data_IF_202838218821
#
_entry.id   IF_202838218821
#
_cell.length_a   1.000
_cell.length_b   1.000
_cell.length_c   1.000
_cell.angle_alpha   90.00
_cell.angle_beta   90.00
_cell.angle_gamma   90.00
#
_symmetry.space_group_name_H-M   'P 1'
#
loop_
_entity.id
_entity.type
_entity.pdbx_description
1 polymer ?
#
# COMPACT_ATOMS: atom_id res chain seq x y z
N UNK A 1 -7.42 -1.45 18.42
CA UNK A 1 -6.72 -0.62 18.22
C UNK A 1 -5.75 -0.56 19.95
N UNK A 2 -6.98 0.17 20.37
CA UNK A 2 -6.99 0.76 21.58
C UNK A 2 -5.69 -0.52 22.34
N UNK A 3 -6.33 -1.51 23.05
CA UNK A 3 -5.87 -2.61 23.85
C UNK A 3 -4.55 -3.37 22.87
N UNK A 4 -4.13 -2.94 21.53
CA UNK A 4 -2.95 -3.72 21.11
C UNK A 4 -1.87 -2.14 21.14
N UNK A 5 -2.41 -0.85 21.10
CA UNK A 5 -1.67 -0.01 21.78
C UNK A 5 -1.65 0.48 23.09
N UNK A 6 -1.71 -0.51 23.76
CA UNK A 6 -2.12 0.31 25.44
C UNK A 6 -0.70 0.45 26.22
N UNK A 7 0.36 -0.57 25.58
CA UNK A 7 1.58 -0.79 26.09
C UNK A 7 2.11 0.25 25.55
N UNK A 8 2.24 1.19 24.11
CA UNK A 8 2.72 2.27 24.06
C UNK A 8 2.55 3.40 24.73
N UNK A 9 1.68 3.38 25.28
CA UNK A 9 1.29 4.84 26.04
C UNK A 9 1.90 4.59 26.89
N UNK A 10 1.63 3.78 28.33
CA UNK A 10 2.75 3.25 29.11
C UNK A 10 4.18 3.52 28.93
N UNK A 11 4.52 3.39 28.08
CA UNK A 11 5.82 3.45 27.21
C UNK A 11 6.28 4.70 27.06
N UNK A 12 5.33 5.50 26.59
CA UNK A 12 5.69 6.41 25.81
C UNK A 12 5.36 7.51 26.76
N UNK A 13 4.69 7.64 27.72
CA UNK A 13 4.79 8.46 29.29
C UNK A 13 5.89 8.38 29.92
N UNK A 14 6.19 6.89 30.51
CA UNK A 14 7.13 6.85 31.34
C UNK A 14 8.41 5.94 30.89
N UNK A 15 8.63 5.99 29.66
CA UNK A 15 9.71 5.33 29.30
C UNK A 15 9.71 4.18 29.98
N UNK A 16 11.15 2.92 28.79
CA UNK A 16 11.69 1.92 29.64
C UNK A 16 13.00 2.51 29.28
N UNK A 17 13.49 1.33 29.62
CA UNK A 17 15.02 1.44 30.39
C UNK A 17 15.38 -0.08 28.83
N UNK A 18 16.70 0.22 28.33
CA UNK A 18 16.39 -1.07 27.25
C UNK A 18 18.16 -0.72 26.63
N UNK A 19 18.74 -1.88 27.14
CA UNK A 19 19.97 -1.82 26.45
C UNK A 19 19.96 -2.35 24.79
N UNK A 20 21.27 -0.84 24.55
CA UNK A 20 20.91 -0.35 23.11
C UNK A 20 22.28 -1.62 22.29
N UNK A 21 22.18 -1.73 21.19
CA UNK A 21 23.27 -2.39 20.46
C UNK A 21 24.25 -2.35 20.57
N UNK A 22 24.84 -0.86 20.79
CA UNK A 22 26.37 -0.19 21.59
C UNK A 22 26.34 -0.56 23.06
N UNK A 23 25.91 -1.44 23.70
CA UNK A 23 25.93 -2.18 25.05
C UNK A 23 25.43 -0.65 26.53
N UNK A 24 24.97 0.78 26.08
CA UNK A 24 24.40 1.28 26.71
C UNK A 24 22.89 1.19 27.23
N UNK A 25 22.98 1.14 27.97
CA UNK A 25 21.18 1.20 28.66
C UNK A 25 20.78 3.19 28.59
N UNK A 26 19.40 3.21 27.67
CA UNK A 26 19.01 4.07 27.57
C UNK A 26 17.48 4.44 27.76
N UNK A 27 16.89 5.80 28.00
CA UNK A 27 15.79 5.59 28.84
C UNK A 27 15.17 5.73 27.09
N UNK A 28 14.00 5.08 26.73
CA UNK A 28 13.30 5.12 25.56
C UNK A 28 11.76 5.38 25.83
N UNK A 29 11.80 6.37 24.81
CA UNK A 29 10.07 6.56 24.76
C UNK A 29 9.35 6.10 23.37
N UNK A 30 8.64 5.59 23.79
CA UNK A 30 7.92 5.02 22.27
C UNK A 30 6.96 5.63 21.85
N UNK A 31 6.79 5.99 20.26
CA UNK A 31 6.08 6.53 19.54
C UNK A 31 5.45 5.89 18.73
N UNK A 32 4.42 6.47 18.04
CA UNK A 32 3.70 5.79 16.62
C UNK A 32 4.16 7.02 15.71
N UNK A 33 5.02 6.47 14.77
CA UNK A 33 5.30 7.58 13.85
C UNK A 33 5.16 7.45 12.23
N UNK A 34 4.61 6.50 12.39
CA UNK A 34 3.92 5.88 11.45
C UNK A 34 2.60 4.97 10.93
N UNK A 35 1.58 5.40 10.60
CA UNK A 35 0.20 4.57 10.15
C UNK A 35 0.00 4.39 8.61
N UNK A 36 0.37 3.61 7.66
CA UNK A 36 0.34 2.88 6.62
C UNK A 36 -1.08 2.38 6.66
N UNK A 37 -1.58 2.68 5.90
CA UNK A 37 -3.09 1.84 5.36
C UNK A 37 -3.42 2.48 3.61
N UNK A 38 -4.83 2.31 3.41
CA UNK A 38 -4.92 2.53 1.88
C UNK A 38 -6.39 4.23 2.73
N UNK A 39 -6.85 5.00 1.41
CA UNK A 39 -7.58 5.52 1.95
C UNK A 39 -8.30 5.74 2.75
N UNK A 40 -9.37 4.86 2.75
CA UNK A 40 -10.78 4.43 3.77
C UNK A 40 -10.44 4.21 5.01
N UNK A 41 -9.05 3.32 4.90
CA UNK A 41 -8.70 3.07 6.51
C UNK A 41 -7.82 4.15 6.78
N UNK A 42 -7.35 4.77 6.49
CA UNK A 42 -6.57 6.62 7.04
C UNK A 42 -7.88 7.38 7.34
N UNK A 43 -8.72 7.04 6.29
CA UNK A 43 -10.12 8.31 7.01
C UNK A 43 -11.05 7.83 7.96
N UNK A 44 -10.91 6.74 8.13
CA UNK A 44 -11.30 6.08 9.48
C UNK A 44 -10.58 6.41 10.71
N UNK A 45 -9.59 6.07 10.51
CA UNK A 45 -8.23 6.13 11.80
C UNK A 45 -8.07 8.34 11.94
N UNK A 46 -8.73 9.32 10.98
CA UNK A 46 -8.55 10.33 10.95
C UNK A 46 -9.95 10.40 11.72
N UNK A 47 -11.02 9.70 12.13
CA UNK A 47 -12.66 10.32 12.34
C UNK A 47 -13.03 10.65 11.09
N UNK A 48 -12.94 10.73 10.20
CA UNK A 48 -13.22 11.90 8.84
C UNK A 48 -13.95 10.96 7.95
N UNK A 49 -14.84 11.38 7.28
CA UNK A 49 -15.63 10.61 6.19
C UNK A 49 -14.70 10.93 5.11
N UNK A 50 -15.13 9.77 3.98
CA UNK A 50 -13.89 9.42 2.82
C UNK A 50 -14.36 11.03 1.60
N UNK A 51 -15.54 11.66 2.43
CA UNK A 51 -15.39 12.69 1.26
C UNK A 51 -14.49 13.74 1.66
N UNK A 52 -13.65 13.42 2.49
CA UNK A 52 -12.64 14.17 2.88
C UNK A 52 -11.24 13.93 3.68
N UNK A 53 -10.18 14.69 3.48
CA UNK A 53 -8.62 14.73 3.08
C UNK A 53 -8.70 13.96 4.83
N UNK A 54 -8.02 13.00 5.16
CA UNK A 54 -7.55 12.47 6.39
C UNK A 54 -6.19 13.71 7.15
N UNK A 55 -5.61 13.96 6.27
CA UNK A 55 -4.43 15.14 6.94
C UNK A 55 -4.89 16.28 6.71
N UNK A 56 -5.90 16.90 5.91
CA UNK A 56 -6.28 18.57 5.89
C UNK A 56 -7.35 18.97 6.10
N UNK A 57 -8.14 19.84 6.27
CA UNK A 57 -9.75 20.67 5.95
C UNK A 57 -9.97 20.97 4.63
N UNK A 58 -9.45 20.10 3.82
CA UNK A 58 -9.86 20.64 1.92
C UNK A 58 -10.89 20.78 2.34
N UNK A 59 -12.06 21.56 1.71
CA UNK A 59 -12.97 21.30 1.36
C UNK A 59 -13.53 19.84 0.48
N UNK A 60 -15.22 19.52 0.56
CA UNK A 60 -15.62 18.42 -0.36
C UNK A 60 -15.27 18.94 -2.05
N UNK A 61 -15.37 20.09 -2.36
CA UNK A 61 -15.28 20.31 -3.84
C UNK A 61 -14.21 20.93 -4.25
N UNK A 62 -13.36 21.22 -3.29
CA UNK A 62 -11.78 21.80 -3.70
C UNK A 62 -10.67 20.85 -3.70
N UNK A 63 -11.08 19.24 -3.60
CA UNK A 63 -9.95 18.20 -3.67
C UNK A 63 -9.49 18.65 -5.16
N UNK A 64 -9.89 18.76 -6.26
CA UNK A 64 -9.50 19.14 -7.94
C UNK A 64 -8.77 20.14 -7.74
N UNK A 65 -8.41 21.35 -7.14
CA UNK A 65 -7.79 22.42 -6.66
C UNK A 65 -6.33 22.22 -6.45
N UNK A 66 -5.44 23.27 -6.71
CA UNK A 66 -3.93 22.94 -6.38
C UNK A 66 -3.56 23.67 -5.51
N UNK A 67 -5.01 24.09 -4.35
CA UNK A 67 -4.86 25.15 -3.19
C UNK A 67 -4.39 24.04 -2.36
N UNK A 68 -3.52 24.30 -0.82
CA UNK A 68 -3.46 23.97 0.16
C UNK A 68 -4.42 24.28 0.99
N UNK A 69 -4.66 23.78 2.17
CA UNK A 69 -5.96 23.27 3.19
C UNK A 69 -5.04 23.11 4.61
N UNK A 70 -5.53 23.62 5.24
CA UNK A 70 -5.03 24.00 7.31
C UNK A 70 -5.14 22.10 6.89
N UNK A 71 -3.76 21.77 7.92
CA UNK A 71 -3.70 20.85 8.76
C UNK A 71 -4.52 20.27 9.64
N UNK A 72 -5.05 19.06 9.63
CA UNK A 72 -6.25 18.86 11.33
C UNK A 72 -5.10 19.05 12.61
N UNK A 73 -5.74 19.43 13.47
CA UNK A 73 -5.16 19.55 14.42
C UNK A 73 -5.90 18.69 15.35
N UNK A 74 -5.05 17.83 16.04
CA UNK A 74 -5.31 16.65 16.80
C UNK A 74 -6.33 16.95 18.09
N UNK A 75 -5.65 17.61 18.55
CA UNK A 75 -6.24 18.07 19.81
C UNK A 75 -7.87 18.86 19.60
N UNK A 76 -8.15 19.71 18.78
CA UNK A 76 -9.00 20.43 18.46
C UNK A 76 -9.96 18.81 17.63
N UNK A 77 -9.66 18.25 17.07
CA UNK A 77 -10.19 17.49 16.66
C UNK A 77 -10.88 15.94 17.80
N UNK A 78 -10.38 15.68 18.53
CA UNK A 78 -10.30 15.03 19.24
C UNK A 78 -11.67 15.41 20.76
N UNK A 79 -11.08 16.82 20.42
CA UNK A 79 -12.36 17.41 21.61
C UNK A 79 -13.76 18.05 20.80
N UNK A 80 -14.12 18.03 19.50
CA UNK A 80 -14.98 18.24 18.59
C UNK A 80 -15.89 17.03 18.69
N UNK A 81 -14.62 15.25 18.37
CA UNK A 81 -15.48 14.18 18.76
C UNK A 81 -15.57 13.84 20.86
N UNK A 82 -15.16 14.08 21.29
CA UNK A 82 -15.95 14.28 22.69
C UNK A 82 -16.65 14.52 22.86
N UNK A 83 -17.20 16.00 22.44
CA UNK A 83 -18.54 17.01 22.79
C UNK A 83 -20.07 15.98 21.45
N UNK A 84 -19.28 15.79 20.37
CA UNK A 84 -20.56 15.12 19.98
C UNK A 84 -20.71 13.55 20.76
N UNK A 85 -19.87 13.10 21.45
CA UNK A 85 -20.50 12.11 21.92
C UNK A 85 -20.82 12.14 23.27
N UNK A 86 -21.13 12.93 24.00
CA UNK A 86 -21.91 13.74 24.98
C UNK A 86 -22.80 14.60 24.36
N UNK A 87 -23.43 14.21 23.45
CA UNK A 87 -24.88 14.52 23.02
C UNK A 87 -24.89 16.39 22.29
N UNK A 88 -23.70 17.25 22.33
CA UNK A 88 -23.44 18.21 21.88
C UNK A 88 -23.60 18.00 20.33
N UNK A 89 -23.69 18.85 19.69
CA UNK A 89 -23.66 19.07 18.20
C UNK A 89 -22.94 20.28 18.01
N UNK A 90 -21.28 19.74 17.45
CA UNK A 90 -20.74 21.25 17.28
C UNK A 90 -20.57 21.11 15.93
N UNK A 91 -20.94 22.98 15.37
CA UNK A 91 -21.05 23.06 14.12
C UNK A 91 -19.45 22.45 13.40
N UNK A 92 -18.09 22.08 14.09
CA UNK A 92 -17.88 22.03 13.53
C UNK A 92 -17.06 20.25 13.28
N UNK A 93 -18.07 19.42 13.71
CA UNK A 93 -18.46 18.47 13.73
C UNK A 93 -18.78 17.82 12.26
N UNK A 94 -20.03 18.56 11.85
CA UNK A 94 -20.18 18.26 10.34
C UNK A 94 -19.05 19.37 9.41
N UNK A 95 -18.81 20.27 9.61
CA UNK A 95 -18.26 21.37 8.46
C UNK A 95 -16.72 20.39 8.78
N UNK A 96 -16.26 19.72 9.39
CA UNK A 96 -15.07 19.54 9.09
C UNK A 96 -14.91 17.55 8.48
N UNK A 97 -16.58 17.22 8.38
CA UNK A 97 -16.89 16.14 8.10
C UNK A 97 -16.51 14.93 8.86
N UNK A 98 -16.66 15.22 10.18
CA UNK A 98 -16.23 13.92 11.02
C UNK A 98 -17.06 12.80 10.78
N UNK A 99 -17.00 11.60 11.54
CA UNK A 99 -17.57 10.72 12.24
C UNK A 99 -17.74 10.17 13.29
N UNK A 100 -18.38 9.51 13.80
CA UNK A 100 -18.72 9.65 15.80
C UNK A 100 -17.87 8.09 15.79
N UNK A 101 -16.81 8.20 15.38
CA UNK A 101 -15.89 7.18 15.81
C UNK A 101 -14.90 7.85 16.80
N UNK A 102 -14.42 6.45 17.84
CA UNK A 102 -13.76 7.07 19.38
C UNK A 102 -12.11 7.11 18.74
N UNK A 103 -11.64 7.98 18.98
CA UNK A 103 -9.95 7.91 18.68
C UNK A 103 -9.12 7.11 18.96
N UNK A 104 -8.76 6.28 18.83
CA UNK A 104 -7.74 5.77 19.54
C UNK A 104 -6.40 6.48 19.80
N UNK A 105 -6.24 7.22 19.26
CA UNK A 105 -5.27 8.08 19.02
C UNK A 105 -5.31 9.27 19.98
N UNK A 106 -6.27 9.58 20.31
CA UNK A 106 -6.58 10.79 21.39
C UNK A 106 -5.30 10.91 22.67
N UNK A 107 -5.05 9.41 23.18
CA UNK A 107 -4.57 10.02 24.16
C UNK A 107 -3.12 9.16 24.00
N UNK A 108 -2.80 8.80 22.75
CA UNK A 108 -1.05 8.63 22.62
C UNK A 108 0.03 9.83 22.67
N UNK A 109 0.96 9.71 23.38
CA UNK A 109 1.95 10.39 23.69
C UNK A 109 2.71 10.77 22.59
N UNK A 110 3.57 11.65 22.73
CA UNK A 110 4.25 12.60 21.69
C UNK A 110 4.00 12.14 19.83
N UNK A 111 2.93 11.46 19.88
CA UNK A 111 2.07 11.55 18.77
C UNK A 111 1.01 12.78 18.11
N UNK A 112 1.12 12.95 16.73
CA UNK A 112 0.21 13.40 15.81
C UNK A 112 -0.60 12.63 14.80
N UNK A 113 -1.88 12.04 14.99
CA UNK A 113 -2.18 10.83 14.31
C UNK A 113 -2.27 11.06 12.64
N UNK A 114 -2.66 12.81 12.17
CA UNK A 114 -2.83 13.49 10.84
C UNK A 114 -1.06 13.36 10.27
N UNK A 115 -0.47 13.51 11.28
CA UNK A 115 1.15 13.89 10.48
C UNK A 115 1.42 12.03 10.53
N UNK A 116 1.04 11.04 11.00
CA UNK A 116 1.42 9.68 10.74
C UNK A 116 1.37 9.42 9.78
N UNK A 117 0.07 9.28 9.02
CA UNK A 117 -0.87 9.05 7.91
C UNK A 117 0.15 9.01 6.52
N UNK A 118 0.99 8.08 6.09
CA UNK A 118 2.05 8.12 4.57
C UNK A 118 1.31 8.10 3.45
N UNK A 119 1.46 8.61 2.30
CA UNK A 119 0.48 8.55 0.83
C UNK A 119 1.03 7.23 0.59
N UNK A 120 -0.36 6.31 0.54
CA UNK A 120 -0.35 5.19 -0.52
C UNK A 120 0.26 5.57 -2.01
N UNK A 121 1.09 5.17 -2.55
CA UNK A 121 1.49 4.73 -3.47
C UNK A 121 0.70 3.86 -4.68
N UNK A 122 0.01 2.72 -4.14
CA UNK A 122 -0.08 1.68 -4.47
C UNK A 122 -2.04 2.29 -5.10
N UNK A 123 -2.57 2.39 -4.28
CA UNK A 123 -3.80 2.92 -4.46
C UNK A 123 -4.50 3.92 -4.98
N UNK A 124 -3.06 5.24 -4.43
CA UNK A 124 -3.60 6.88 -4.98
C UNK A 124 -2.97 6.60 -6.07
N UNK A 125 -1.88 6.65 -6.83
CA UNK A 125 -1.31 6.67 -7.77
C UNK A 125 -1.36 5.89 -8.91
N UNK A 126 -0.66 4.40 -8.59
CA UNK A 126 -0.91 3.73 -9.87
C UNK A 126 -2.48 3.00 -10.30
N UNK A 127 -2.90 2.65 -9.51
CA UNK A 127 -4.21 1.86 -9.80
C UNK A 127 -5.07 3.69 -9.67
N UNK A 128 -5.10 4.50 -9.14
CA UNK A 128 -6.09 5.51 -8.59
C UNK A 128 -5.92 6.54 -9.85
N UNK A 129 -4.91 7.51 -9.83
CA UNK A 129 -4.58 8.63 -10.72
C UNK A 129 -4.35 7.86 -11.85
N UNK A 130 -2.94 7.27 -12.21
CA UNK A 130 -2.93 6.24 -13.77
C UNK A 130 -3.89 5.18 -14.24
N UNK A 131 -4.38 4.63 -13.99
CA UNK A 131 -5.41 3.65 -14.58
C UNK A 131 -6.46 4.01 -14.19
N UNK A 132 -7.19 4.37 -13.17
CA UNK A 132 -8.77 4.49 -13.37
C UNK A 132 -9.49 5.78 -13.37
N UNK A 133 -8.02 6.65 -14.18
CA UNK A 133 -8.33 7.93 -14.55
C UNK A 133 -7.86 8.09 -16.04
N UNK A 134 -6.43 8.84 -15.61
CA UNK A 134 -5.62 8.66 -16.99
C UNK A 134 -5.69 7.75 -18.27
N UNK A 135 -5.85 6.32 -18.07
CA UNK A 135 -5.32 5.37 -18.72
C UNK A 135 -7.11 4.97 -19.61
N UNK A 136 -8.01 5.53 -18.28
CA UNK A 136 -9.70 5.42 -18.69
C UNK A 136 -9.54 6.88 -20.25
N UNK A 137 -9.62 7.53 -19.19
CA UNK A 137 -10.10 8.86 -20.05
C UNK A 137 -9.32 9.10 -21.42
N UNK A 138 -7.98 8.35 -21.12
CA UNK A 138 -7.18 8.62 -22.58
C UNK A 138 -7.45 7.66 -23.45
N UNK A 139 -8.32 6.13 -22.81
CA UNK A 139 -8.96 5.37 -23.79
C UNK A 139 -9.73 5.96 -24.34
N UNK A 140 -10.65 6.21 -23.30
CA UNK A 140 -11.83 7.15 -24.70
C UNK A 140 -11.45 7.98 -25.48
N UNK A 141 -10.79 8.93 -25.87
CA UNK A 141 -10.41 9.80 -26.53
C UNK A 141 -9.69 8.98 -27.61
N UNK A 142 -8.92 7.58 -27.13
CA UNK A 142 -8.68 7.19 -28.45
C UNK A 142 -9.53 6.61 -29.84
N UNK A 143 -9.37 7.56 -30.96
CA UNK A 143 -10.47 6.36 -31.97
C UNK A 143 -10.09 5.31 -32.23
N UNK A 144 -11.31 4.49 -32.58
CA UNK A 144 -11.36 3.07 -32.49
C UNK A 144 -11.54 2.29 -30.43
N UNK A 145 -11.19 3.55 -29.47
CA UNK A 145 -11.36 3.19 -27.99
C UNK A 145 -10.46 2.08 -27.33
N UNK A 146 -10.65 1.11 -26.51
CA UNK A 146 -10.15 0.33 -26.17
C UNK A 146 -9.37 -1.17 -27.26
N UNK A 147 -10.39 -0.81 -28.37
CA UNK A 147 -10.08 -2.21 -29.15
C UNK A 147 -8.67 -1.55 -29.45
N UNK A 148 -8.42 -0.02 -30.23
CA UNK A 148 -7.11 0.10 -30.56
C UNK A 148 -6.08 0.13 -29.70
N UNK A 149 -6.37 0.54 -28.48
CA UNK A 149 -5.56 0.80 -27.11
C UNK A 149 -4.78 -1.13 -27.23
N UNK A 150 -5.61 -1.75 -27.45
CA UNK A 150 -5.41 -3.19 -27.21
C UNK A 150 -4.61 -3.29 -28.53
N UNK A 151 -5.04 -3.32 -29.57
CA UNK A 151 -4.08 -3.30 -30.81
C UNK A 151 -2.89 -3.11 -30.63
N UNK A 152 -2.88 -1.72 -30.32
CA UNK A 152 -1.51 -1.11 -30.17
C UNK A 152 -0.71 -1.70 -28.78
N UNK A 153 -0.78 -2.25 -27.46
CA UNK A 153 -0.43 -3.30 -26.72
C UNK A 153 -0.33 -4.21 -27.42
N UNK A 154 -0.70 -5.23 -28.19
CA UNK A 154 -0.11 -6.30 -28.91
C UNK A 154 0.99 -6.46 -29.60
N UNK A 155 0.99 -5.26 -30.50
CA UNK A 155 2.00 -4.59 -31.69
C UNK A 155 2.92 -4.68 -30.55
N UNK A 156 3.28 -3.93 -29.64
CA UNK A 156 4.20 -3.61 -28.69
C UNK A 156 5.70 -5.14 -28.54
N UNK A 157 6.90 -4.58 -28.87
CA UNK A 157 8.23 -5.48 -29.24
C UNK A 157 8.53 -6.40 -27.66
N UNK A 158 8.18 -7.35 -27.39
CA UNK A 158 8.97 -8.07 -26.10
C UNK A 158 9.70 -7.46 -25.69
N UNK A 159 10.20 -7.06 -24.39
CA UNK A 159 11.18 -7.06 -23.49
C UNK A 159 11.52 -7.44 -22.37
N UNK A 160 12.72 -8.13 -22.12
CA UNK A 160 12.59 -9.52 -20.64
C UNK A 160 12.29 -8.43 -19.38
N UNK A 161 12.55 -7.47 -19.47
CA UNK A 161 12.08 -6.77 -18.26
C UNK A 161 11.04 -6.13 -18.21
N UNK A 162 9.75 -6.23 -18.96
CA UNK A 162 8.76 -5.71 -19.28
C UNK A 162 7.67 -6.57 -19.62
N UNK A 163 6.80 -6.50 -18.55
CA UNK A 163 5.47 -7.61 -19.38
C UNK A 163 4.91 -7.06 -20.75
N UNK A 164 4.84 -7.91 -21.34
CA UNK A 164 4.19 -7.52 -22.46
C UNK A 164 2.62 -7.88 -22.25
N UNK A 165 1.80 -7.21 -22.69
CA UNK A 165 0.44 -7.15 -22.36
C UNK A 165 -0.51 -7.86 -23.83
N UNK A 166 0.09 -9.42 -24.14
CA UNK A 166 -0.46 -10.12 -25.49
C UNK A 166 -2.12 -10.04 -25.59
N UNK A 167 -2.72 -9.54 -24.53
CA UNK A 167 -4.28 -9.61 -25.17
C UNK A 167 -4.52 -8.17 -25.16
N UNK A 168 -3.99 -7.26 -25.00
CA UNK A 168 -4.07 -5.92 -24.36
C UNK A 168 -4.36 -5.59 -22.82
N UNK A 169 -5.14 -4.79 -22.64
CA UNK A 169 -5.04 -4.11 -21.04
C UNK A 169 -7.01 -4.49 -20.89
N UNK A 170 -7.91 -4.30 -22.07
CA UNK A 170 -9.09 -4.12 -21.31
C UNK A 170 -9.38 -5.23 -21.35
N UNK A 171 -9.47 -6.39 -21.12
CA UNK A 171 -9.60 -7.85 -20.58
C UNK A 171 -8.97 -8.11 -18.75
N UNK A 172 -8.13 -7.72 -18.59
CA UNK A 172 -7.23 -7.70 -17.23
C UNK A 172 -8.44 -7.56 -16.05
N UNK A 173 -8.78 -8.20 -15.80
CA UNK A 173 -10.30 -8.21 -14.40
C UNK A 173 -9.32 -7.72 -13.63
N UNK A 174 -8.07 -8.14 -13.06
CA UNK A 174 -7.36 -8.33 -11.36
C UNK A 174 -5.75 -7.92 -11.98
N UNK A 175 -5.76 -6.92 -11.26
CA UNK A 175 -4.56 -5.97 -11.67
C UNK A 175 -3.73 -6.11 -10.61
N UNK A 176 -2.20 -6.46 -10.91
CA UNK A 176 -1.59 -6.65 -9.43
C UNK A 176 -0.50 -5.26 -9.68
N UNK A 177 -0.13 -5.30 -8.84
CA UNK A 177 1.15 -3.69 -8.89
C UNK A 177 2.37 -3.70 -9.74
N UNK A 178 2.62 -4.70 -10.21
CA UNK A 178 3.39 -5.26 -11.10
C UNK A 178 2.71 -4.48 -12.23
N UNK A 179 1.78 -5.16 -12.62
CA UNK A 179 0.96 -4.77 -14.26
C UNK A 179 1.08 -3.20 -13.98
N UNK A 180 0.31 -2.35 -12.93
CA UNK A 180 0.56 -1.20 -13.16
C UNK A 180 1.93 -0.43 -13.43
N UNK A 181 2.64 -0.82 -12.52
CA UNK A 181 4.27 -0.63 -12.95
C UNK A 181 4.78 -1.10 -14.68
N UNK A 182 4.23 -1.76 -14.88
CA UNK A 182 4.49 -1.72 -15.99
C UNK A 182 3.82 -1.02 -17.37
N UNK A 183 2.67 -1.05 -17.33
CA UNK A 183 1.37 -0.25 -17.74
C UNK A 183 1.91 1.55 -18.75
N UNK A 184 2.74 1.82 -16.53
CA UNK A 184 3.18 3.10 -16.91
C UNK A 184 4.46 3.55 -17.55
N UNK A 185 5.53 2.50 -17.63
CA UNK A 185 6.48 2.13 -18.93
C UNK A 185 6.18 2.53 -19.83
N UNK A 186 5.11 1.68 -20.48
CA UNK A 186 4.79 2.10 -21.96
C UNK A 186 3.58 2.59 -22.43
N UNK A 187 2.87 3.37 -21.75
CA UNK A 187 1.55 3.90 -22.38
C UNK A 187 1.60 4.92 -23.19
N UNK A 188 2.70 5.79 -22.88
CA UNK A 188 2.87 7.13 -23.36
C UNK A 188 3.25 6.58 -24.90
N UNK A 189 3.92 5.61 -25.45
CA UNK A 189 4.40 5.05 -26.15
C UNK A 189 2.88 4.43 -27.55
N UNK A 190 2.38 3.76 -26.26
CA UNK A 190 0.94 3.24 -26.47
C UNK A 190 -0.15 4.08 -27.47
N UNK A 191 -0.16 5.53 -26.71
CA UNK A 191 -1.34 6.42 -26.75
C UNK A 191 -0.90 7.42 -27.76
N UNK A 192 0.53 7.42 -28.10
CA UNK A 192 1.53 8.59 -29.00
C UNK A 192 0.31 8.51 -30.60
N UNK A 193 0.41 9.47 -31.46
CA UNK A 193 0.16 9.69 -32.34
C UNK A 193 -1.54 9.18 -32.72
N UNK A 194 -2.09 8.75 -31.26
CA UNK A 194 -3.67 8.48 -31.60
C UNK A 194 -4.58 9.72 -30.87
N UNK A 195 -4.07 10.53 -30.00
CA UNK A 195 -4.45 11.38 -29.21
C UNK A 195 -3.86 12.76 -29.33
N UNK A 196 -4.83 14.14 -29.10
CA UNK A 196 -3.82 14.92 -29.16
C UNK A 196 -3.06 15.23 -28.22
N UNK A 197 -2.01 16.24 -28.55
CA UNK A 197 -0.57 16.05 -27.60
C UNK A 197 -0.61 16.70 -26.55
N UNK A 198 -1.82 17.10 -26.18
CA UNK A 198 -2.19 18.08 -24.67
C UNK A 198 -2.59 16.86 -23.71
N UNK A 199 -3.03 15.62 -24.33
CA UNK A 199 -3.44 14.27 -23.58
C UNK A 199 -2.37 13.92 -23.51
N UNK A 200 -1.08 13.90 -24.06
CA UNK A 200 0.17 12.88 -23.98
C UNK A 200 0.60 14.12 -23.15
N UNK A 201 0.68 15.25 -22.96
CA UNK A 201 1.10 15.95 -21.96
C UNK A 201 0.84 15.93 -20.67
N UNK A 202 -0.27 15.68 -20.65
CA UNK A 202 -1.16 15.57 -19.51
C UNK A 202 -0.78 13.99 -19.12
N UNK A 203 -0.51 12.87 -20.06
CA UNK A 203 -0.56 11.66 -19.19
C UNK A 203 0.96 12.01 -18.91
N UNK A 204 2.18 12.19 -19.65
CA UNK A 204 3.48 12.49 -19.29
C UNK A 204 3.33 13.37 -17.85
N UNK A 205 3.15 14.46 -17.61
CA UNK A 205 3.22 14.69 -16.13
C UNK A 205 2.65 13.59 -14.86
N UNK A 206 1.38 13.27 -15.22
CA UNK A 206 1.09 12.40 -14.19
C UNK A 206 2.91 11.24 -13.80
N UNK A 207 2.85 10.26 -15.41
CA UNK A 207 3.95 9.74 -15.15
C UNK A 207 5.27 10.00 -14.72
N UNK A 208 5.67 11.20 -15.01
CA UNK A 208 6.41 12.17 -14.43
C UNK A 208 6.40 12.05 -12.81
N UNK A 209 5.45 12.36 -12.33
CA UNK A 209 5.09 12.73 -10.66
C UNK A 209 5.28 11.46 -10.30
N UNK A 210 4.78 10.07 -10.58
CA UNK A 210 4.86 8.63 -10.38
C UNK A 210 6.35 8.11 -10.44
N UNK A 211 6.79 8.71 -11.28
CA UNK A 211 8.45 8.17 -11.63
C UNK A 211 9.47 8.84 -9.86
N UNK A 212 8.95 10.32 -10.07
CA UNK A 212 9.46 11.00 -8.95
C UNK A 212 9.02 10.32 -7.56
N UNK A 213 7.93 10.09 -7.43
CA UNK A 213 7.33 9.35 -5.73
C UNK A 213 7.78 8.18 -5.69
N UNK A 214 8.85 7.10 -6.41
CA UNK A 214 9.12 6.05 -6.30
C UNK A 214 10.67 6.36 -6.31
N UNK A 215 10.95 6.90 -6.10
CA UNK A 215 12.72 7.36 -6.19
C UNK A 215 13.11 6.96 -3.78
N UNK A 216 14.01 5.47 -4.46
CA UNK A 216 14.80 5.46 -3.41
C UNK A 216 15.55 6.28 -2.70
N UNK A 217 16.21 7.59 -3.08
CA UNK A 217 16.31 8.48 -2.46
C UNK A 217 16.09 9.78 -3.36
N UNK A 218 15.65 10.51 -2.27
CA UNK A 218 15.53 12.03 -3.08
C UNK A 218 16.80 12.79 -2.59
N UNK A 219 16.65 13.72 -3.39
CA UNK A 219 17.29 15.25 -3.10
C UNK A 219 16.55 16.23 -3.17
N UNK A 220 16.92 17.53 -2.60
CA UNK A 220 16.00 18.59 -2.61
C UNK A 220 15.23 18.45 -4.53
N UNK A 221 16.58 18.86 -5.27
CA UNK A 221 16.17 18.71 -6.98
C UNK A 221 15.04 17.67 -7.19
N UNK A 222 14.74 16.94 -6.63
CA UNK A 222 14.13 15.42 -7.18
C UNK A 222 12.52 16.26 -6.62
N UNK A 223 12.66 16.56 -5.19
CA UNK A 223 11.76 17.19 -4.66
C UNK A 223 11.03 17.88 -5.64
N UNK A 224 11.66 19.21 -6.10
CA UNK A 224 11.08 20.22 -6.87
C UNK A 224 10.61 19.62 -7.96
N UNK A 225 11.32 18.18 -8.80
CA UNK A 225 11.13 18.17 -9.70
C UNK A 225 9.39 17.49 -9.66
N UNK A 226 9.40 16.74 -8.18
CA UNK A 226 8.09 16.01 -8.77
C UNK A 226 6.57 16.89 -7.89
N UNK A 227 7.10 18.11 -7.59
CA UNK A 227 5.93 19.34 -7.20
C UNK A 227 6.20 20.18 -8.84
N UNK A 228 7.11 20.70 -9.57
CA UNK A 228 7.27 20.45 -10.78
C UNK A 228 5.48 19.30 -11.82
N UNK A 229 6.22 18.32 -11.68
CA UNK A 229 5.06 17.42 -12.28
C UNK A 229 3.66 17.44 -12.13
N UNK A 230 4.09 17.61 -10.38
CA UNK A 230 2.11 17.87 -10.26
C UNK A 230 1.73 19.54 -10.20
N UNK A 231 2.28 20.82 -10.72
CA UNK A 231 1.54 21.69 -11.22
C UNK A 231 1.44 21.40 -12.35
N UNK A 232 2.41 20.74 -13.23
CA UNK A 232 1.92 20.40 -15.16
C UNK A 232 0.54 19.83 -14.79
N UNK A 233 0.59 18.61 -13.72
CA UNK A 233 -1.08 17.84 -14.15
C UNK A 233 -1.91 18.83 -13.86
N UNK A 234 -1.86 19.86 -12.71
CA UNK A 234 -3.05 20.93 -12.62
C UNK A 234 -3.05 22.15 -14.10
N UNK A 235 -2.27 21.98 -14.41
CA UNK A 235 -1.67 22.73 -16.20
C UNK A 235 -2.69 22.26 -16.98
N UNK A 236 -2.37 21.09 -17.17
CA UNK A 236 -2.68 20.14 -18.35
C UNK A 236 -4.42 19.09 -18.47
N UNK A 237 -4.58 18.73 -16.98
CA UNK A 237 -5.75 17.97 -16.91
C UNK A 237 -7.04 18.55 -17.36
N UNK A 238 -7.34 20.01 -17.71
CA UNK A 238 -8.41 20.16 -18.61
C UNK A 238 -8.22 19.92 -19.44
N UNK A 239 -8.18 19.47 -20.30
CA UNK A 239 -8.28 18.44 -21.61
C UNK A 239 -9.25 17.78 -21.62
N UNK A 240 -8.81 16.88 -20.73
CA UNK A 240 -10.34 15.68 -20.48
C UNK A 240 -11.72 16.43 -20.32
N UNK A 241 -11.78 17.58 -19.44
CA UNK A 241 -13.18 18.31 -19.61
C UNK A 241 -13.28 19.04 -20.95
N UNK A 242 -12.36 19.18 -21.61
CA UNK A 242 -12.58 19.90 -23.02
C UNK A 242 -13.20 18.18 -24.23
N UNK A 243 -12.39 17.49 -23.56
CA UNK A 243 -12.55 16.46 -24.51
C UNK A 243 -13.94 15.61 -24.14
N UNK A 244 -14.69 16.22 -23.02
CA UNK A 244 -16.01 15.53 -22.63
C UNK A 244 -15.91 14.00 -22.06
N UNK A 245 -14.85 13.90 -21.56
CA UNK A 245 -14.07 12.44 -20.92
C UNK A 245 -14.43 12.13 -19.11
N UNK A 246 -14.39 13.51 -18.61
CA UNK A 246 -14.66 13.89 -17.15
C UNK A 246 -15.46 14.69 -17.18
N UNK A 247 -16.11 14.55 -15.91
CA UNK A 247 -17.48 15.75 -15.45
C UNK A 247 -16.25 17.18 -14.38
N UNK A 248 -15.28 16.35 -14.00
CA UNK A 248 -14.39 17.40 -12.96
C UNK A 248 -13.30 16.63 -12.15
N UNK A 249 -12.71 17.39 -11.59
CA UNK A 249 -11.35 16.37 -11.03
C UNK A 249 -11.22 16.54 -9.33
N UNK A 250 -12.51 16.74 -8.72
CA UNK A 250 -12.72 17.02 -7.30
C UNK A 250 -12.97 15.23 -6.91
N UNK A 251 -11.62 14.81 -7.15
CA UNK A 251 -11.26 13.39 -6.60
C UNK A 251 -10.46 13.51 -5.51
N UNK A 252 -10.41 12.21 -4.85
CA UNK A 252 -9.80 12.75 -3.36
C UNK A 252 -8.23 12.45 -3.68
N UNK A 253 -8.23 11.25 -4.57
CA UNK A 253 -6.72 11.24 -4.91
C UNK A 253 -6.27 11.96 -5.98
N UNK A 254 -6.48 12.82 -6.56
CA UNK A 254 -5.68 14.56 -7.05
C UNK A 254 -5.29 15.23 -5.69
N UNK A 255 -6.08 15.61 -4.38
CA UNK A 255 -5.78 16.24 -3.77
C UNK A 255 -5.02 15.49 -2.75
N UNK A 256 -4.95 14.16 -2.53
CA UNK A 256 -3.55 13.33 -1.96
C UNK A 256 -2.18 13.71 -2.23
N UNK A 257 -2.31 14.05 -3.79
CA UNK A 257 -0.84 14.50 -4.30
C UNK A 257 -0.24 15.58 -3.55
N UNK A 258 -0.76 16.51 -2.97
CA UNK A 258 -0.17 17.54 -2.48
C UNK A 258 0.56 17.25 -1.13
N UNK A 259 0.41 16.01 -0.56
CA UNK A 259 1.11 15.47 0.50
C UNK A 259 1.94 15.00 0.71
N UNK A 260 2.45 14.42 -0.81
CA UNK A 260 3.46 13.34 -1.07
C UNK A 260 5.12 14.22 -0.76
N UNK A 261 5.44 15.41 -1.12
CA UNK A 261 6.56 15.86 -1.03
C UNK A 261 6.60 16.16 0.48
N UNK A 262 5.81 16.58 1.31
CA UNK A 262 5.77 16.96 2.77
C UNK A 262 6.04 15.42 3.78
N UNK A 263 5.72 14.67 3.29
CA UNK A 263 5.66 12.95 3.59
C UNK A 263 7.02 12.65 3.45
N UNK A 264 7.68 12.62 2.35
CA UNK A 264 8.90 12.23 2.17
C UNK A 264 9.92 13.06 3.01
N UNK A 265 9.84 14.08 3.01
CA UNK A 265 10.45 15.28 4.15
C UNK A 265 10.19 14.64 5.64
N UNK A 266 9.36 13.96 5.57
CA UNK A 266 8.68 13.92 7.09
C UNK A 266 9.48 12.57 7.37
N UNK A 267 9.15 11.28 6.92
CA UNK A 267 8.83 10.03 6.72
C UNK A 267 10.34 9.26 5.72
N UNK A 268 11.14 10.01 5.22
CA UNK A 268 11.79 9.63 4.09
C UNK A 268 11.21 9.01 2.43
N UNK A 269 12.01 8.08 1.83
CA UNK A 269 11.25 7.59 0.59
C UNK A 269 10.00 6.82 0.58
N UNK A 270 9.42 7.17 -0.33
CA UNK A 270 7.98 6.79 0.13
C UNK A 270 7.51 5.28 -0.11
N UNK A 271 8.58 4.76 -1.15
CA UNK A 271 8.94 3.12 -1.40
C UNK A 271 8.90 2.52 -0.31
N UNK A 272 9.17 2.51 0.99
CA UNK A 272 9.23 2.02 2.30
C UNK A 272 7.80 2.32 2.94
N UNK A 273 7.11 3.14 2.65
CA UNK A 273 5.59 3.22 3.06
C UNK A 273 4.32 3.19 2.35
N UNK A 274 4.05 2.31 1.32
CA UNK A 274 3.29 1.96 0.63
C UNK A 274 2.32 0.54 1.23
N UNK A 275 1.34 0.52 0.82
CA UNK A 275 0.62 -0.70 1.40
C UNK A 275 0.39 -2.18 0.67
N UNK A 276 1.48 -2.08 -0.24
CA UNK A 276 1.65 -3.36 -1.30
C UNK A 276 2.67 -4.50 -0.63
N UNK A 277 3.62 -3.93 0.07
CA UNK A 277 4.11 -4.78 0.86
C UNK A 277 3.33 -5.20 1.92
N UNK A 278 2.25 -4.39 3.40
CA UNK A 278 1.31 -5.56 3.99
C UNK A 278 0.16 -6.29 3.36
N UNK A 279 -0.11 -5.45 2.00
CA UNK A 279 -1.14 -6.57 1.46
C UNK A 279 -0.15 -7.83 0.86
N UNK A 280 0.73 -7.80 0.67
CA UNK A 280 1.66 -9.22 0.30
C UNK A 280 1.47 -9.98 1.84
N UNK A 281 1.97 -9.43 2.65
CA UNK A 281 1.40 -10.29 4.26
C UNK A 281 0.13 -10.65 4.81
N UNK A 282 -0.89 -10.23 3.88
CA UNK A 282 -2.34 -10.80 3.87
C UNK A 282 -2.25 -12.02 2.89
N UNK A 283 -1.91 -12.26 2.21
CA UNK A 283 -1.34 -14.17 1.65
C UNK A 283 -1.11 -15.12 2.74
N UNK A 284 0.17 -14.24 3.38
CA UNK A 284 0.71 -15.20 4.19
C UNK A 284 0.22 -15.45 5.52
N UNK A 285 -0.55 -14.00 5.91
CA UNK A 285 -0.60 -14.29 7.03
C UNK A 285 -2.31 -14.62 7.35
N UNK A 286 -2.93 -14.24 5.96
CA UNK A 286 -4.26 -14.18 6.23
C UNK A 286 -5.08 -15.53 5.73
N UNK A 287 -4.67 -14.92 3.91
CA UNK A 287 -5.38 -15.99 3.12
C UNK A 287 -4.59 -17.40 3.29
N UNK A 288 -3.47 -18.01 3.46
CA UNK A 288 -2.85 -19.08 3.27
C UNK A 288 -3.67 -19.86 4.86
N UNK A 289 -3.36 -19.26 6.08
CA UNK A 289 -4.07 -19.86 7.13
C UNK A 289 -5.68 -19.88 7.30
N UNK A 290 -6.35 -19.13 6.34
CA UNK A 290 -7.63 -19.22 6.23
C UNK A 290 -8.24 -20.66 5.40
N UNK A 291 -7.60 -20.76 4.22
CA UNK A 291 -7.67 -21.79 3.18
C UNK A 291 -6.92 -22.99 3.98
N UNK A 292 -5.86 -23.29 4.79
CA UNK A 292 -5.66 -24.24 5.47
C UNK A 292 -6.50 -24.48 7.04
N UNK A 293 -7.36 -24.15 6.82
CA UNK A 293 -8.35 -24.44 7.69
C UNK A 293 -9.56 -24.95 7.55
N UNK A 294 -10.82 -25.46 8.22
CA UNK A 294 -12.19 -25.79 7.56
C UNK A 294 -13.37 -24.68 7.63
N UNK A 295 -12.63 -23.77 7.58
CA UNK A 295 -14.03 -22.32 7.22
C UNK A 295 -14.66 -22.14 8.99
N UNK A 296 -13.98 -22.99 10.22
CA UNK A 296 -15.37 -22.89 10.94
C UNK A 296 -14.63 -22.42 12.30
N UNK A 297 -15.03 -21.66 12.99
CA UNK A 297 -14.59 -20.58 13.94
C UNK A 297 -12.74 -20.07 13.28
N UNK A 298 -12.72 -19.67 12.02
CA UNK A 298 -11.51 -19.88 11.31
C UNK A 298 -10.43 -18.52 12.09
N UNK A 299 -10.78 -17.89 12.74
CA UNK A 299 -9.91 -17.04 13.53
C UNK A 299 -9.12 -17.68 14.72
N UNK A 300 -9.95 -18.74 15.23
CA UNK A 300 -8.71 -19.73 16.13
C UNK A 300 -7.83 -20.39 15.73
N UNK A 301 -8.35 -21.29 13.92
CA UNK A 301 -7.69 -21.58 13.52
C UNK A 301 -6.48 -21.18 12.83
N UNK A 302 -6.68 -19.94 12.63
CA UNK A 302 -5.75 -18.77 11.94
C UNK A 302 -4.60 -18.55 13.04
N UNK A 303 -4.49 -18.44 14.14
CA UNK A 303 -3.89 -18.02 14.87
C UNK A 303 -3.06 -19.29 15.30
N UNK A 304 -3.51 -20.82 15.39
CA UNK A 304 -3.00 -21.70 15.91
C UNK A 304 -2.26 -22.05 14.68
N UNK A 305 -2.48 -21.88 13.21
CA UNK A 305 -1.70 -22.34 12.06
C UNK A 305 -0.45 -21.63 12.26
N UNK A 306 -0.83 -19.89 12.54
CA UNK A 306 0.65 -19.20 12.81
C UNK A 306 1.16 -19.34 13.79
N UNK A 307 0.50 -20.07 14.75
CA UNK A 307 1.68 -20.45 16.03
C UNK A 307 2.50 -21.46 15.67
N UNK A 308 2.02 -22.54 15.10
CA UNK A 308 2.72 -23.85 14.23
C UNK A 308 3.65 -23.21 13.54
N UNK A 309 3.37 -23.04 12.85
CA UNK A 309 4.07 -21.91 11.52
C UNK A 309 5.21 -21.24 12.29
N UNK A 310 5.16 -20.56 13.20
CA UNK A 310 5.97 -19.71 14.00
C UNK A 310 7.00 -20.83 14.58
N UNK A 311 6.66 -21.54 14.96
CA UNK A 311 7.54 -22.54 16.11
C UNK A 311 8.89 -23.69 15.09
N UNK A 312 7.75 -24.18 14.21
CA UNK A 312 8.47 -24.53 13.05
C UNK A 312 9.95 -23.45 12.77
N UNK A 313 9.25 -22.48 12.23
CA UNK A 313 10.48 -21.33 11.66
C UNK A 313 11.90 -21.11 12.80
N UNK A 314 11.32 -20.93 13.85
CA UNK A 314 12.00 -21.39 15.24
C UNK A 314 13.01 -22.11 15.54
N UNK A 315 12.56 -23.19 15.27
CA UNK A 315 13.36 -24.62 15.11
C UNK A 315 14.39 -24.68 14.34
N UNK A 316 13.75 -24.29 13.05
CA UNK A 316 14.82 -24.26 11.93
C UNK A 316 15.81 -23.32 12.22
N UNK A 317 15.25 -22.27 12.72
CA UNK A 317 17.02 -21.36 12.93
C UNK A 317 17.43 -21.53 14.19
N UNK A 318 17.06 -22.62 15.02
CA UNK A 318 17.64 -22.79 16.55
C UNK A 318 18.78 -24.18 15.75
N UNK A 319 18.36 -24.93 14.62
CA UNK A 319 19.36 -25.53 14.10
C UNK A 319 19.84 -25.27 13.56
N UNK A 320 19.94 -24.54 12.45
CA UNK A 320 21.10 -23.50 11.75
C UNK A 320 22.25 -23.13 12.88
N UNK A 321 21.55 -22.55 13.82
CA UNK A 321 22.49 -21.98 14.86
C UNK A 321 23.47 -22.83 15.35
N UNK A 322 22.52 -23.86 16.40
CA UNK A 322 23.24 -25.35 16.27
C UNK A 322 24.50 -26.05 15.73
N UNK A 323 23.85 -26.08 14.71
CA UNK A 323 24.98 -27.00 13.40
C UNK A 323 25.90 -25.59 13.10
N UNK A 324 26.00 -24.71 12.34
CA UNK A 324 27.35 -22.93 13.06
C UNK A 324 27.91 -23.41 13.96
N UNK A 325 27.33 -23.63 14.85
CA UNK A 325 28.21 -23.44 16.55
C UNK A 325 28.83 -24.91 16.81
N UNK A 326 28.22 -25.99 16.29
CA UNK A 326 28.81 -27.31 16.87
C UNK A 326 28.26 -28.07 17.82
N UNK A 327 27.03 -27.45 17.99
CA UNK A 327 26.39 -28.26 19.05
C UNK A 327 25.22 -29.67 18.42
N UNK A 328 25.39 -29.75 17.04
CA UNK A 328 24.82 -30.59 16.56
C UNK A 328 25.74 -30.73 14.95
N UNK A 329 25.84 -32.24 15.54
CA UNK A 329 27.04 -32.60 14.04
C UNK A 329 26.05 -32.37 12.67
N UNK A 330 27.32 -31.84 11.71
CA UNK A 330 26.53 -31.95 10.44
C UNK A 330 26.08 -33.48 10.03
N UNK A 331 24.70 -33.70 9.30
CA UNK A 331 24.71 -34.92 8.92
C UNK A 331 25.38 -34.85 7.70
N UNK A 332 26.62 -35.73 7.41
CA UNK A 332 27.51 -36.18 6.15
C UNK A 332 26.47 -36.10 5.19
N UNK A 333 27.15 -35.25 4.33
CA UNK A 333 26.70 -35.27 2.72
C UNK A 333 26.90 -36.82 2.42
N UNK A 334 26.03 -37.84 2.55
CA UNK A 334 25.64 -38.62 1.39
C UNK A 334 25.83 -38.31 -0.09
N UNK A 335 26.94 -38.56 -0.25
CA UNK A 335 27.22 -38.61 -2.17
C UNK A 335 25.57 -38.72 -2.72
N UNK A 336 25.06 -37.61 -3.65
CA UNK A 336 24.57 -37.96 -4.77
C UNK A 336 24.76 -38.49 -5.66
N UNK A 337 24.62 -40.23 -5.37
CA UNK A 337 24.73 -40.86 -6.58
C UNK A 337 23.34 -41.39 -6.89
N UNK A 338 22.81 -40.97 -7.70
CA UNK A 338 21.63 -41.67 -8.90
C UNK A 338 20.70 -40.07 -9.20
N UNK A 339 20.55 -40.26 -9.76
CA UNK A 339 19.48 -38.77 -10.55
C UNK A 339 18.70 -39.71 -10.91
N UNK A 340 17.24 -40.19 -10.31
CA UNK A 340 16.23 -40.42 -10.94
C UNK A 340 15.48 -39.52 -11.74
N UNK A 341 14.73 -39.57 -12.85
CA UNK A 341 14.66 -38.37 -13.85
C UNK A 341 12.91 -38.14 -13.43
N UNK A 342 13.02 -36.69 -13.53
CA UNK A 342 11.85 -36.03 -13.08
C UNK A 342 10.36 -36.38 -13.50
N UNK A 343 9.67 -37.56 -12.98
CA UNK A 343 8.27 -37.85 -13.48
C UNK A 343 7.67 -36.66 -12.96
N UNK A 344 7.18 -36.06 -14.19
CA UNK A 344 6.32 -34.85 -14.01
C UNK A 344 5.20 -35.08 -13.45
N UNK A 345 4.81 -34.59 -12.20
CA UNK A 345 3.53 -34.82 -10.99
C UNK A 345 3.06 -33.66 -11.34
N UNK A 346 1.57 -34.20 -11.93
CA UNK A 346 0.82 -33.37 -11.83
C UNK A 346 0.50 -32.22 -10.84
N UNK A 347 0.54 -30.95 -10.59
CA UNK A 347 0.20 -30.94 -9.28
C UNK A 347 -1.21 -30.78 -9.31
N UNK A 348 -1.62 -30.81 -8.03
CA UNK A 348 -3.05 -30.96 -7.64
C UNK A 348 -3.64 -30.06 -6.98
N UNK A 349 -4.49 -29.51 -7.19
CA UNK A 349 -4.77 -28.09 -6.53
C UNK A 349 -5.09 -28.17 -4.59
N UNK A 350 -3.75 -27.82 -4.23
CA UNK A 350 -3.97 -27.81 -2.83
C UNK A 350 -2.98 -27.72 -2.68
N UNK A 351 -1.98 -28.32 -3.08
CA UNK A 351 -0.31 -28.57 -2.92
C UNK A 351 0.16 -26.84 -1.87
N UNK A 352 0.04 -26.55 -0.87
CA UNK A 352 0.61 -25.34 -0.30
C UNK A 352 2.30 -25.75 0.40
N UNK A 353 3.15 -24.71 -0.71
CA UNK A 353 4.36 -24.33 -0.49
C UNK A 353 4.23 -23.47 0.27
N UNK A 354 4.88 -23.49 1.61
CA UNK A 354 5.63 -22.40 2.73
C UNK A 354 6.82 -22.02 1.77
N UNK A 355 6.48 -20.64 1.49
CA UNK A 355 8.10 -20.12 1.12
C UNK A 355 9.30 -19.58 1.84
N UNK A 356 10.33 -20.87 2.00
CA UNK A 356 11.09 -19.99 3.68
C UNK A 356 11.91 -21.05 4.19
N UNK A 357 10.54 -22.62 3.93
CA UNK A 357 11.52 -23.75 4.51
C UNK A 357 11.92 -24.85 3.48
N UNK A 358 13.06 -25.21 2.80
CA UNK A 358 13.51 -25.80 2.27
C UNK A 358 12.71 -27.31 2.82
N UNK A 359 11.74 -27.59 1.56
CA UNK A 359 11.12 -29.35 1.43
C UNK A 359 10.18 -30.12 2.45
N UNK A 360 9.88 -28.97 3.31
CA UNK A 360 9.19 -29.40 4.44
C UNK A 360 7.44 -29.20 3.93
N UNK A 361 7.11 -30.25 3.77
CA UNK A 361 5.48 -30.47 3.33
C UNK A 361 4.66 -30.54 4.73
N UNK A 362 3.79 -29.20 5.18
CA UNK A 362 2.99 -29.46 6.22
C UNK A 362 1.80 -30.61 6.04
N UNK A 363 2.21 -32.14 6.68
CA UNK A 363 0.64 -32.75 6.10
C UNK A 363 -0.63 -32.27 6.70
N UNK A 364 -1.53 -32.52 5.60
CA UNK A 364 -3.17 -32.04 5.93
C UNK A 364 -3.39 -32.97 7.17
N UNK A 365 -4.07 -32.55 8.07
CA UNK A 365 -4.66 -33.15 9.54
C UNK A 365 -5.03 -34.63 9.05
N UNK A 366 -4.73 -36.10 9.88
CA UNK A 366 -5.70 -36.53 9.39
C UNK A 366 -6.97 -36.19 10.18
N UNK A 367 -7.94 -36.52 8.88
CA UNK A 367 -9.32 -36.38 9.38
C UNK A 367 -9.51 -37.13 10.85
N UNK A 368 -10.25 -36.69 11.74
CA UNK A 368 -10.81 -37.43 12.72
C UNK A 368 -12.10 -37.26 11.86
N UNK A 369 -12.25 -38.68 11.91
CA UNK A 369 -13.69 -39.36 11.06
C UNK A 369 -14.30 -39.39 12.33
N UNK A 370 -15.88 -39.27 12.02
CA UNK A 370 -16.91 -39.35 13.29
C UNK A 370 -17.35 -37.67 13.49
#
# INVERSE_FOLDING_TARGET
MESLLAPLKIVGKEGMEMTCADGWVRRVYTILAAYIADFPEQCLVACCLESRCPQCLVLRDERGSPAWSHPRDQKKTAEILRQHAEGLKPTAFVSQGLRPVKPFWANLPHTNIFRCFTPDIHHQLHKGIFKDHFVSWSTEVVDGGSDEVDRRFKSMSKHPTLRHFKNGISLVSQWTGNEYKNMEKVFLGVIAGAVDERVIRAVRAVIDFISYARFEVHTERSLENMDRAWSAIHETKKIFLELGVCTGFNIPKFHSMIHYVPAVRSHGSLDGYNTESPERLHIDFAKVPFRAGNRRDYTAQMATWMSRNDAVQRHEMFLRWAKGNGIIEKEGEEGDDEAEPERKRRRKEGDIEVRGCHGYKVAKNPGYGN
#
